data_IF_109886566579
#
_entry.id   IF_109886566579
#
_cell.length_a   1.000
_cell.length_b   1.000
_cell.length_c   1.000
_cell.angle_alpha   90.00
_cell.angle_beta   90.00
_cell.angle_gamma   90.00
#
_symmetry.space_group_name_H-M   'P 1'
#
loop_
_entity.id
_entity.type
_entity.pdbx_description
1 polymer ?
#
# COMPACT_ATOMS: atom_id res chain seq x y z
N UNK A 1 24.08 1.71 3.50
CA UNK A 1 24.68 1.42 4.83
C UNK A 1 24.14 1.90 5.95
N UNK A 2 22.07 1.94 5.69
CA UNK A 2 21.84 2.68 6.83
C UNK A 2 20.34 2.33 7.15
N UNK A 3 20.52 1.06 6.43
CA UNK A 3 19.36 0.00 6.62
C UNK A 3 19.75 -1.60 7.51
N UNK A 4 21.01 -1.73 7.95
CA UNK A 4 21.44 -2.82 8.69
C UNK A 4 21.19 -2.96 10.31
N UNK A 5 19.94 -2.13 10.31
CA UNK A 5 19.72 -1.82 12.27
C UNK A 5 17.95 -1.71 11.96
N UNK A 6 17.74 -2.67 12.23
CA UNK A 6 16.26 -3.32 12.42
C UNK A 6 15.38 -2.40 13.19
N UNK A 7 16.65 -2.34 14.12
CA UNK A 7 15.89 -1.62 15.80
C UNK A 7 15.11 -0.14 15.02
N UNK A 8 16.26 0.77 14.17
CA UNK A 8 15.49 2.14 13.70
C UNK A 8 14.66 2.22 12.95
N UNK A 9 14.15 0.70 12.20
CA UNK A 9 13.56 0.27 11.27
C UNK A 9 12.04 0.18 12.12
N UNK A 10 11.80 -0.71 13.54
CA UNK A 10 10.89 -0.57 14.04
C UNK A 10 10.57 1.03 14.77
N UNK A 11 11.16 2.33 15.49
CA UNK A 11 10.87 2.86 15.47
C UNK A 11 9.93 4.08 13.98
N UNK A 12 10.98 3.93 13.28
CA UNK A 12 10.08 4.41 12.03
C UNK A 12 9.08 3.83 12.14
N UNK A 13 8.53 3.01 11.76
CA UNK A 13 7.75 1.75 12.09
C UNK A 13 6.31 2.66 12.75
N UNK A 14 6.91 2.41 14.21
CA UNK A 14 6.15 2.79 14.95
C UNK A 14 5.43 4.73 15.41
N UNK A 15 6.86 5.20 14.80
CA UNK A 15 6.31 6.74 14.23
C UNK A 15 5.36 6.76 13.12
N UNK A 16 5.65 5.91 12.30
CA UNK A 16 4.41 6.05 11.30
C UNK A 16 2.87 5.59 11.22
N UNK A 17 3.04 4.97 12.16
CA UNK A 17 1.45 4.55 13.13
C UNK A 17 0.80 5.39 13.88
N UNK A 18 2.32 5.77 14.60
CA UNK A 18 1.24 7.31 15.24
C UNK A 18 0.59 8.04 14.42
N UNK A 19 1.53 8.38 13.01
CA UNK A 19 1.19 9.47 12.15
C UNK A 19 -0.13 9.36 11.48
N UNK A 20 -0.47 7.71 11.18
CA UNK A 20 -1.73 7.63 10.81
C UNK A 20 -2.61 7.63 11.84
N UNK A 21 -2.66 7.49 13.14
CA UNK A 21 -3.55 7.97 13.79
C UNK A 21 -3.97 9.38 14.08
N UNK A 22 -2.73 10.39 14.22
CA UNK A 22 -2.83 11.90 14.07
C UNK A 22 -3.85 12.42 12.66
N UNK A 23 -3.06 11.46 11.59
CA UNK A 23 -3.93 11.87 10.51
C UNK A 23 -5.86 11.68 10.71
N UNK A 24 -5.88 10.08 11.04
CA UNK A 24 -7.38 10.12 11.22
C UNK A 24 -8.47 10.94 11.86
N UNK A 25 -7.78 11.37 13.31
CA UNK A 25 -8.44 12.15 14.27
C UNK A 25 -8.51 13.77 14.22
N UNK A 26 -7.30 13.80 12.77
CA UNK A 26 -7.45 15.28 12.53
C UNK A 26 -8.28 15.23 11.53
N UNK A 27 -8.24 14.34 10.41
CA UNK A 27 -9.47 14.67 9.47
C UNK A 27 -10.90 14.63 10.58
N UNK A 28 -11.08 13.97 11.30
CA UNK A 28 -12.15 13.64 11.95
C UNK A 28 -12.54 15.12 12.46
N UNK A 29 -11.94 15.40 13.44
CA UNK A 29 -12.25 17.34 14.08
C UNK A 29 -11.98 18.24 12.80
N UNK A 30 -11.64 17.88 11.40
CA UNK A 30 -12.11 19.04 10.67
C UNK A 30 -13.79 18.63 10.24
N UNK A 31 -13.97 17.61 10.35
CA UNK A 31 -15.83 17.20 10.13
C UNK A 31 -16.57 17.54 11.07
N UNK A 32 -16.35 17.24 12.42
CA UNK A 32 -16.71 17.19 13.76
C UNK A 32 -16.84 19.17 14.07
N UNK A 33 -15.64 19.49 14.05
CA UNK A 33 -15.63 21.36 14.27
C UNK A 33 -15.24 22.05 13.54
N UNK A 34 -14.75 21.57 12.16
CA UNK A 34 -14.17 22.22 10.90
C UNK A 34 -15.45 23.01 10.09
N UNK A 35 -16.46 22.80 10.36
CA UNK A 35 -17.72 23.03 9.71
C UNK A 35 -18.55 22.26 8.52
N UNK A 36 -17.76 21.43 7.72
CA UNK A 36 -17.56 20.44 6.93
C UNK A 36 -18.83 19.69 7.32
N UNK A 37 -18.89 19.04 8.38
CA UNK A 37 -20.27 18.20 8.78
C UNK A 37 -20.28 16.95 8.42
N UNK A 38 -21.29 16.00 8.48
CA UNK A 38 -20.86 14.61 7.99
C UNK A 38 -22.09 14.38 7.36
N UNK A 39 -22.93 14.97 6.59
CA UNK A 39 -24.42 14.71 6.10
C UNK A 39 -24.10 15.08 4.53
N UNK A 40 -22.72 14.60 4.30
CA UNK A 40 -22.92 14.53 2.50
C UNK A 40 -23.69 13.70 1.94
N UNK A 41 -24.46 13.81 0.94
CA UNK A 41 -24.98 13.14 -0.05
C UNK A 41 -24.21 12.35 -1.01
N UNK A 42 -24.30 11.28 -1.06
CA UNK A 42 -23.99 10.36 -1.63
C UNK A 42 -24.87 8.77 -2.52
N UNK A 43 -24.16 8.28 -3.88
CA UNK A 43 -24.42 7.32 -4.22
C UNK A 43 -23.97 6.26 -3.44
N UNK A 44 -25.15 5.34 -2.41
CA UNK A 44 -24.82 4.50 -1.69
C UNK A 44 -23.60 3.18 -2.64
N UNK A 45 -24.29 2.64 -3.17
CA UNK A 45 -23.54 1.70 -4.37
C UNK A 45 -23.68 2.11 -5.48
N UNK A 46 -22.43 2.30 -6.15
CA UNK A 46 -21.79 2.44 -7.56
C UNK A 46 -21.65 1.43 -8.22
N UNK A 47 -22.05 0.28 -9.07
CA UNK A 47 -21.04 -0.60 -9.19
C UNK A 47 -20.08 -0.58 -9.73
N UNK A 48 -20.15 0.30 -11.11
CA UNK A 48 -18.80 0.75 -11.80
C UNK A 48 -17.67 1.10 -11.21
N UNK A 49 -17.76 1.58 -10.16
CA UNK A 49 -16.52 1.73 -9.58
C UNK A 49 -16.24 0.75 -8.69
N UNK A 50 -16.91 -0.28 -8.34
CA UNK A 50 -16.52 -1.52 -7.96
C UNK A 50 -15.05 -2.19 -8.10
N UNK A 51 -15.05 -2.47 -9.42
CA UNK A 51 -13.25 -3.04 -10.03
C UNK A 51 -12.09 -1.90 -8.93
N UNK A 52 -12.73 -1.18 -9.27
CA UNK A 52 -11.16 0.33 -9.25
C UNK A 52 -11.42 0.44 -7.60
N UNK A 53 -12.55 -0.04 -6.64
CA UNK A 53 -12.38 0.18 -5.46
C UNK A 53 -11.90 -1.43 -4.66
N UNK A 54 -12.71 -2.36 -5.23
CA UNK A 54 -11.34 -3.82 -4.94
C UNK A 54 -9.68 -3.58 -5.39
N UNK A 55 -9.40 -2.90 -6.45
CA UNK A 55 -8.18 -2.86 -6.66
C UNK A 55 -7.35 -2.04 -5.40
N UNK A 56 -8.14 -0.53 -5.57
CA UNK A 56 -7.65 -0.02 -3.86
C UNK A 56 -7.11 -0.50 -3.09
N UNK A 57 -8.17 -1.29 -2.45
CA UNK A 57 -8.13 -2.21 -1.15
C UNK A 57 -6.96 -3.14 -1.48
N UNK A 58 -6.62 -4.02 -2.64
CA UNK A 58 -5.94 -4.78 -2.55
C UNK A 58 -4.62 -4.17 -2.30
N UNK A 59 -4.08 -2.76 -2.76
CA UNK A 59 -3.09 -2.30 -2.50
C UNK A 59 -2.77 -1.66 -1.50
N UNK A 60 -3.93 -1.65 -0.36
CA UNK A 60 -3.86 -1.15 0.79
C UNK A 60 -3.16 -2.04 1.66
N UNK A 61 -3.71 -3.92 1.33
CA UNK A 61 -3.02 -4.58 1.77
C UNK A 61 -1.39 -5.54 1.19
N UNK A 62 -0.42 -5.07 0.20
CA UNK A 62 0.50 -5.23 -0.68
C UNK A 62 1.62 -5.10 0.11
N UNK A 63 1.85 -5.66 1.79
CA UNK A 63 2.66 -5.79 2.72
C UNK A 63 3.31 -7.01 2.32
N UNK A 64 2.49 -8.26 2.10
CA UNK A 64 2.89 -9.75 1.91
C UNK A 64 4.51 -10.22 1.45
N UNK A 65 5.04 -9.42 0.61
CA UNK A 65 6.93 -9.48 0.21
C UNK A 65 7.70 -9.07 1.27
N UNK A 66 6.95 -8.40 2.56
CA UNK A 66 7.94 -8.39 3.75
C UNK A 66 7.48 -9.01 5.02
N UNK A 67 6.48 -9.67 4.80
CA UNK A 67 6.18 -11.32 5.49
C UNK A 67 7.20 -11.84 6.28
N UNK A 68 7.79 -12.66 5.35
CA UNK A 68 9.01 -13.36 5.79
C UNK A 68 10.16 -13.21 6.00
N UNK A 69 10.44 -11.80 5.97
CA UNK A 69 11.54 -11.32 6.28
C UNK A 69 11.10 -11.01 7.80
N UNK A 70 9.92 -9.97 7.98
CA UNK A 70 9.28 -10.08 9.77
C UNK A 70 9.47 -11.64 10.30
N UNK A 71 9.01 -12.81 10.14
CA UNK A 71 9.17 -14.05 10.62
C UNK A 71 10.28 -14.21 11.45
N UNK A 72 11.06 -14.31 10.30
CA UNK A 72 12.76 -14.54 10.34
C UNK A 72 13.33 -14.08 11.24
N UNK A 73 12.85 -12.21 11.33
CA UNK A 73 13.63 -11.59 12.45
C UNK A 73 12.36 -11.50 13.74
N UNK A 74 11.71 -12.06 14.11
CA UNK A 74 11.27 -12.38 15.15
C UNK A 74 11.68 -13.37 16.30
N UNK A 75 11.89 -12.43 17.50
CA UNK A 75 12.36 -12.83 18.81
C UNK A 75 11.78 -14.38 18.66
N UNK A 76 10.46 -14.08 18.87
CA UNK A 76 9.17 -15.56 19.17
C UNK A 76 8.94 -15.61 17.70
N UNK A 77 8.93 -16.60 17.20
CA UNK A 77 8.22 -16.73 16.14
C UNK A 77 6.83 -17.24 16.47
N UNK A 78 6.97 -17.88 17.62
CA UNK A 78 5.68 -18.60 18.10
C UNK A 78 3.93 -17.37 17.99
N UNK A 79 4.56 -16.24 18.36
CA UNK A 79 3.85 -15.21 18.30
C UNK A 79 3.64 -14.45 16.73
N UNK A 80 3.78 -15.36 15.93
CA UNK A 80 3.72 -14.39 14.63
C UNK A 80 2.41 -14.55 14.17
N UNK A 81 1.06 -15.96 14.51
CA UNK A 81 0.30 -15.33 13.35
C UNK A 81 -0.24 -14.69 14.78
N UNK A 82 -0.39 -14.13 15.84
CA UNK A 82 -1.37 -12.66 16.50
C UNK A 82 -0.44 -11.67 16.19
N UNK A 83 0.22 -11.66 16.15
CA UNK A 83 1.24 -10.18 15.36
C UNK A 83 0.32 -9.68 13.73
N UNK A 84 0.64 -10.60 13.05
CA UNK A 84 -0.26 -10.65 12.06
C UNK A 84 -1.14 -10.50 11.94
N UNK A 85 -2.27 -11.14 12.33
CA UNK A 85 -3.94 -10.88 12.77
C UNK A 85 -4.11 -9.96 13.22
N UNK A 86 -3.28 -9.28 14.23
CA UNK A 86 -3.51 -7.90 15.17
C UNK A 86 -3.29 -6.57 13.87
N UNK A 87 -1.71 -6.66 13.47
CA UNK A 87 -1.17 -5.64 12.65
C UNK A 87 -2.75 -5.65 11.45
N UNK A 88 -2.91 -6.28 10.61
CA UNK A 88 -4.04 -6.47 9.35
C UNK A 88 -5.07 -6.04 10.27
N UNK A 89 -5.72 -6.26 11.39
CA UNK A 89 -7.26 -5.56 11.64
C UNK A 89 -6.67 -4.40 12.19
N UNK A 90 -6.23 -3.96 12.42
CA UNK A 90 -5.62 -2.56 12.90
C UNK A 90 -5.68 -1.98 11.53
N UNK A 91 -5.02 -2.22 10.76
CA UNK A 91 -4.86 -1.59 9.16
C UNK A 91 -6.42 -1.73 9.18
N UNK A 92 -7.02 -2.53 8.53
CA UNK A 92 -8.46 -2.76 8.21
C UNK A 92 -9.30 -1.55 9.00
N UNK A 93 -9.06 -1.70 10.26
CA UNK A 93 -9.95 -0.86 10.74
C UNK A 93 -9.91 0.21 10.78
N UNK A 94 -8.39 1.19 10.54
CA UNK A 94 -7.46 2.72 10.25
C UNK A 94 -8.81 3.06 8.83
N UNK A 95 -8.54 1.98 7.77
CA UNK A 95 -8.38 2.39 6.26
C UNK A 95 -10.60 2.26 6.39
N UNK A 96 -10.93 1.40 7.29
CA UNK A 96 -12.71 1.62 7.39
C UNK A 96 -13.08 3.14 7.60
N UNK A 97 -12.15 3.26 8.69
CA UNK A 97 -12.98 4.37 9.66
C UNK A 97 -12.35 5.71 8.72
N UNK A 98 -11.19 5.68 7.95
CA UNK A 98 -11.04 6.97 7.29
C UNK A 98 -12.24 7.03 6.14
N UNK A 99 -12.48 5.98 5.58
CA UNK A 99 -13.36 5.70 4.21
C UNK A 99 -14.50 6.14 4.73
N UNK A 100 -15.24 5.74 5.76
CA UNK A 100 -16.44 5.75 6.59
C UNK A 100 -16.39 7.83 6.76
N UNK A 101 -15.64 7.95 7.04
CA UNK A 101 -15.66 9.68 7.18
C UNK A 101 -15.45 10.15 6.56
N UNK A 102 -14.66 9.69 5.51
CA UNK A 102 -14.24 10.48 4.15
C UNK A 102 -15.61 10.84 3.24
N UNK A 103 -16.02 9.33 3.02
CA UNK A 103 -17.30 9.20 2.38
C UNK A 103 -18.37 10.19 3.21
N UNK A 104 -18.71 10.09 4.54
CA UNK A 104 -19.73 11.32 5.04
C UNK A 104 -19.46 12.34 5.26
N UNK A 105 -18.03 13.27 5.32
CA UNK A 105 -18.12 14.57 5.09
C UNK A 105 -18.07 14.75 3.83
N UNK A 106 -17.83 14.59 1.97
CA UNK A 106 -17.91 14.70 1.28
C UNK A 106 -18.63 13.57 0.02
N UNK A 107 -19.21 12.89 0.48
CA UNK A 107 -20.23 12.11 -0.49
C UNK A 107 -19.36 11.72 -2.32
N UNK A 108 -20.07 11.40 -2.87
CA UNK A 108 -20.04 11.60 -4.14
C UNK A 108 -19.09 12.66 -4.47
N UNK A 109 -18.60 14.04 -4.32
CA UNK A 109 -17.87 14.74 -3.91
C UNK A 109 -16.30 14.29 -3.41
N UNK A 110 -15.92 13.03 -3.06
CA UNK A 110 -14.99 12.97 -2.79
C UNK A 110 -13.66 12.97 -4.03
N UNK A 111 -12.73 13.65 -4.17
CA UNK A 111 -11.89 13.45 -4.78
C UNK A 111 -10.32 12.28 -4.24
N UNK A 112 -9.77 11.53 -4.87
CA UNK A 112 -8.75 10.59 -5.24
C UNK A 112 -8.05 10.63 -3.93
N UNK A 113 -7.38 11.83 -3.34
CA UNK A 113 -6.78 11.76 -1.76
C UNK A 113 -8.00 12.67 -0.69
N UNK A 114 -8.43 12.04 0.04
CA UNK A 114 -9.23 12.68 1.13
C UNK A 114 -8.29 14.42 1.32
N UNK A 115 -7.18 14.34 1.34
CA UNK A 115 -6.59 15.57 2.07
C UNK A 115 -6.89 16.60 0.63
N UNK A 116 -7.27 16.37 -0.48
CA UNK A 116 -7.38 17.19 -1.89
C UNK A 116 -8.58 17.86 -1.36
N UNK A 117 -9.96 17.41 -0.30
CA UNK A 117 -10.79 17.61 0.27
C UNK A 117 -11.25 19.14 1.00
N UNK A 118 -9.63 18.99 1.88
CA UNK A 118 -10.10 19.40 3.17
C UNK A 118 -9.50 21.21 2.94
N UNK A 119 -10.54 21.77 3.79
CA UNK A 119 -10.26 23.17 3.52
C UNK A 119 -9.02 23.44 4.39
N UNK A 120 -8.65 24.45 3.48
CA UNK A 120 -7.11 25.00 3.82
C UNK A 120 -6.89 25.55 5.07
N UNK A 121 -7.78 26.58 5.60
CA UNK A 121 -8.11 27.76 6.61
C UNK A 121 -7.57 26.70 8.16
N UNK A 122 -8.40 25.52 8.45
CA UNK A 122 -8.49 24.87 9.67
C UNK A 122 -6.87 24.04 9.70
N UNK A 123 -7.06 24.24 11.11
CA UNK A 123 -5.90 23.94 11.70
C UNK A 123 -5.93 22.42 11.13
N UNK A 124 -6.89 21.45 11.77
CA UNK A 124 -7.15 20.22 11.55
C UNK A 124 -6.62 19.58 10.00
N UNK A 125 -7.19 20.61 9.32
CA UNK A 125 -6.74 20.04 7.97
C UNK A 125 -5.24 20.61 7.74
N UNK A 126 -4.48 21.37 8.09
CA UNK A 126 -2.85 21.63 7.85
C UNK A 126 -2.14 20.52 8.73
N UNK A 127 -2.51 19.64 9.85
CA UNK A 127 -1.88 18.93 10.35
C UNK A 127 -2.09 17.98 9.99
N UNK A 128 -3.45 17.32 9.17
CA UNK A 128 -3.79 16.16 8.23
C UNK A 128 -2.65 16.39 6.78
N UNK A 129 -2.62 17.03 6.39
CA UNK A 129 -1.56 17.65 5.23
C UNK A 129 0.04 17.24 5.62
N UNK A 130 -0.05 17.98 6.27
CA UNK A 130 1.51 17.97 6.52
C UNK A 130 2.08 16.53 6.78
N UNK A 131 1.60 15.79 7.78
CA UNK A 131 1.72 14.54 8.00
C UNK A 131 1.57 13.69 7.41
N UNK A 132 0.69 13.77 6.21
CA UNK A 132 0.66 12.97 5.20
C UNK A 132 1.54 13.37 3.86
N UNK A 133 2.07 14.68 4.01
CA UNK A 133 3.22 14.85 3.38
C UNK A 133 4.81 14.32 3.94
N UNK A 134 4.53 14.09 5.10
CA UNK A 134 6.28 13.48 5.55
C UNK A 134 5.63 11.94 5.38
N UNK A 135 4.95 11.38 5.16
CA UNK A 135 4.94 9.48 5.12
C UNK A 135 5.59 9.41 3.87
N UNK A 136 5.65 9.87 2.54
CA UNK A 136 5.92 9.44 1.46
C UNK A 136 8.24 9.94 1.99
N UNK A 137 8.46 10.56 2.29
CA UNK A 137 9.45 10.86 2.87
C UNK A 137 10.49 9.91 3.45
N UNK A 138 9.43 9.39 4.23
CA UNK A 138 10.15 8.47 5.40
C UNK A 138 10.45 7.05 4.20
N UNK A 139 8.82 6.94 4.05
CA UNK A 139 8.41 5.52 3.51
C UNK A 139 9.14 5.03 1.96
N UNK A 140 9.41 6.54 1.37
CA UNK A 140 10.28 6.44 -0.03
C UNK A 140 11.67 5.40 0.32
N UNK A 141 12.12 5.97 0.84
CA UNK A 141 13.98 5.68 1.62
C UNK A 141 13.57 3.87 1.30
N UNK A 142 12.06 3.30 2.45
CA UNK A 142 12.24 1.74 2.78
C UNK A 142 11.61 1.11 1.57
N UNK A 143 11.30 1.64 0.62
CA UNK A 143 10.46 1.00 -0.89
C UNK A 143 11.42 1.09 -1.67
N UNK A 144 12.56 2.21 -1.97
CA UNK A 144 13.43 2.04 -2.97
C UNK A 144 14.61 1.40 -2.63
N UNK A 145 15.07 1.35 -1.20
CA UNK A 145 16.64 0.41 -0.92
C UNK A 145 16.78 -1.28 -1.28
N UNK A 146 15.53 -1.96 -1.34
CA UNK A 146 15.65 -3.28 -1.67
C UNK A 146 15.96 -3.22 -3.32
N UNK A 147 14.97 -2.31 -3.95
CA UNK A 147 15.19 -2.04 -5.51
C UNK A 147 16.73 -1.28 -5.36
N UNK A 148 17.10 -0.44 -5.05
CA UNK A 148 18.61 -0.04 -5.37
C UNK A 148 19.40 -1.44 -5.15
N UNK A 149 19.59 -1.85 -4.01
CA UNK A 149 20.54 -3.36 -3.63
C UNK A 149 20.09 -4.08 -4.94
N UNK A 150 19.37 -4.38 -5.30
CA UNK A 150 18.95 -5.27 -6.02
C UNK A 150 19.73 -4.81 -7.93
N UNK A 151 19.59 -3.90 -7.91
CA UNK A 151 20.43 -3.16 -8.89
C UNK A 151 21.59 -2.94 -8.93
N UNK A 152 22.15 -2.44 -7.64
CA UNK A 152 23.40 -2.90 -7.48
C UNK A 152 24.46 -4.10 -7.38
N UNK A 153 23.18 -4.94 -7.27
CA UNK A 153 24.17 -6.50 -7.54
C UNK A 153 24.10 -6.64 -8.48
N UNK A 154 23.30 -6.60 -9.69
CA UNK A 154 23.65 -7.10 -10.84
C UNK A 154 25.05 -6.12 -11.23
N UNK A 155 25.48 -5.44 -10.74
CA UNK A 155 26.65 -4.71 -11.49
C UNK A 155 28.15 -6.07 -11.42
N UNK A 156 28.93 -5.59 -12.10
CA UNK A 156 30.25 -6.73 -11.75
C UNK A 156 30.77 -5.95 -11.26
N UNK A 157 31.48 -7.26 -10.56
CA UNK A 157 32.54 -7.09 -9.11
C UNK A 157 33.07 -6.21 -8.87
N UNK A 158 34.00 -5.46 -9.84
CA UNK A 158 34.58 -4.17 -10.29
C UNK A 158 34.06 -2.90 -9.93
N UNK A 159 32.92 -2.85 -10.59
CA UNK A 159 32.05 -1.60 -9.99
C UNK A 159 30.72 -1.87 -9.11
N UNK A 160 30.93 -2.55 -8.06
CA UNK A 160 30.42 -3.08 -6.86
C UNK A 160 30.88 -1.71 -5.76
N UNK A 161 32.03 -1.48 -5.90
CA UNK A 161 32.70 -1.10 -4.47
C UNK A 161 32.60 0.40 -4.78
N UNK A 162 32.36 0.77 -6.76
CA UNK A 162 31.88 2.52 -7.06
C UNK A 162 31.08 2.92 -5.96
N UNK A 163 31.43 3.73 -5.36
CA UNK A 163 30.28 4.49 -4.71
C UNK A 163 29.68 5.90 -5.57
N UNK A 164 30.11 6.10 -6.57
CA UNK A 164 29.75 7.21 -7.33
C UNK A 164 28.30 6.67 -8.26
N UNK A 165 28.15 5.49 -8.69
CA UNK A 165 27.53 4.77 -9.82
C UNK A 165 26.74 4.30 -8.76
N UNK A 166 26.90 3.72 -8.00
CA UNK A 166 26.05 3.59 -6.84
C UNK A 166 24.53 4.72 -6.25
N UNK A 167 25.47 5.97 -6.24
CA UNK A 167 24.34 7.14 -6.11
C UNK A 167 24.10 7.48 -7.11
N UNK A 168 24.30 7.32 -8.71
CA UNK A 168 23.71 7.68 -9.88
C UNK A 168 22.56 6.58 -9.61
N UNK A 169 22.75 5.74 -9.57
CA UNK A 169 21.38 4.25 -9.76
C UNK A 169 20.47 5.13 -8.61
N UNK A 170 20.40 5.25 -7.44
CA UNK A 170 19.43 5.70 -6.62
C UNK A 170 18.88 7.25 -7.28
N UNK A 171 19.86 8.19 -7.31
CA UNK A 171 19.34 9.32 -8.11
C UNK A 171 18.73 9.40 -9.78
N UNK A 172 19.05 8.29 -10.31
CA UNK A 172 18.43 7.66 -11.42
C UNK A 172 17.05 6.92 -11.14
N UNK A 173 16.84 6.16 -9.82
CA UNK A 173 15.18 6.34 -9.71
C UNK A 173 14.82 7.18 -9.10
N UNK A 174 14.97 8.18 -8.14
CA UNK A 174 14.51 9.26 -7.59
C UNK A 174 13.67 9.89 -8.65
N UNK A 175 14.94 9.92 -9.72
CA UNK A 175 14.35 11.03 -10.99
C UNK A 175 13.05 10.38 -11.71
N UNK A 176 13.72 9.06 -12.08
CA UNK A 176 12.42 8.31 -12.68
C UNK A 176 11.27 8.06 -11.83
N UNK A 177 10.88 7.80 -10.48
CA UNK A 177 9.74 8.35 -9.72
C UNK A 177 9.31 9.53 -10.09
N UNK A 178 9.98 10.55 -9.63
CA UNK A 178 9.83 12.02 -9.92
C UNK A 178 8.83 12.39 -11.37
N UNK A 179 9.57 11.88 -12.73
CA UNK A 179 8.91 11.83 -13.93
C UNK A 179 7.69 11.43 -13.93
N UNK A 180 7.71 10.02 -13.48
CA UNK A 180 6.21 9.37 -13.78
C UNK A 180 5.16 10.38 -12.57
N UNK A 181 5.33 10.54 -11.92
CA UNK A 181 4.67 11.43 -10.92
C UNK A 181 4.30 12.85 -12.05
N UNK A 182 4.71 13.40 -12.44
CA UNK A 182 4.66 14.86 -13.43
C UNK A 182 4.18 13.94 -14.58
N UNK A 183 4.17 12.97 -14.95
CA UNK A 183 3.54 12.82 -16.07
C UNK A 183 2.16 12.20 -16.12
N UNK A 184 2.07 11.57 -14.88
CA UNK A 184 0.89 10.71 -14.85
C UNK A 184 0.20 11.11 -13.44
N UNK A 185 -0.63 12.09 -13.84
CA UNK A 185 -1.59 12.81 -12.39
C UNK A 185 -2.31 12.57 -11.66
N UNK A 186 -2.91 11.02 -12.33
CA UNK A 186 -3.92 10.56 -11.99
C UNK A 186 -3.75 9.20 -10.86
N UNK A 187 -3.85 10.11 -9.49
CA UNK A 187 -3.62 9.02 -8.24
C UNK A 187 -4.22 7.96 -8.21
N UNK A 188 -5.49 7.71 -8.67
CA UNK A 188 -6.40 6.69 -8.51
C UNK A 188 -5.84 5.70 -9.13
N UNK A 189 -6.15 6.60 -10.25
CA UNK A 189 -5.92 5.16 -11.49
C UNK A 189 -4.75 4.61 -11.53
N UNK A 190 -3.60 5.02 -11.11
CA UNK A 190 -2.03 4.44 -10.85
C UNK A 190 -2.06 3.49 -9.82
N UNK A 191 -2.87 3.72 -8.70
CA UNK A 191 -3.15 3.18 -7.26
C UNK A 191 -4.06 1.65 -8.17
N UNK A 192 -4.74 1.73 -8.76
CA UNK A 192 -5.65 0.65 -9.66
C UNK A 192 -4.83 -0.26 -10.18
N UNK A 193 -4.36 0.44 -11.10
CA UNK A 193 -3.11 -0.78 -11.77
C UNK A 193 -2.09 -1.24 -10.95
N UNK A 194 -1.84 -0.12 -10.31
CA UNK A 194 -0.29 -1.09 -8.95
C UNK A 194 -1.47 -2.42 -8.40
N UNK A 195 -2.12 -1.70 -7.60
CA UNK A 195 -3.47 -3.56 -7.02
C UNK A 195 -3.34 -4.19 -8.23
N UNK A 196 -4.21 -3.87 -9.05
CA UNK A 196 -4.54 -5.40 -10.12
C UNK A 196 -3.71 -5.92 -10.54
N UNK A 197 -2.35 -5.45 -11.20
CA UNK A 197 -1.27 -5.94 -11.71
C UNK A 197 -0.71 -6.70 -10.58
N UNK A 198 0.12 -5.52 -10.28
CA UNK A 198 1.49 -5.78 -9.03
C UNK A 198 1.25 -6.44 -8.07
N UNK A 199 0.32 -6.10 -7.33
CA UNK A 199 -0.31 -6.53 -5.90
C UNK A 199 -0.80 -8.22 -6.15
N UNK A 200 -1.73 -8.11 -7.05
CA UNK A 200 -2.59 -9.79 -7.32
C UNK A 200 -1.46 -10.81 -7.64
N UNK A 201 -0.29 -9.84 -8.84
CA UNK A 201 0.93 -10.97 -8.82
C UNK A 201 1.69 -11.65 -7.79
N UNK A 202 2.05 -10.52 -7.13
CA UNK A 202 3.43 -10.38 -6.02
C UNK A 202 2.70 -11.16 -4.62
N UNK A 203 1.39 -10.88 -4.00
CA UNK A 203 0.69 -11.61 -2.95
C UNK A 203 -0.53 -12.87 -3.30
N UNK A 204 -0.71 -12.76 -4.35
CA UNK A 204 -2.21 -13.61 -5.34
C UNK A 204 -1.42 -14.91 -5.50
N UNK A 205 -1.32 -14.24 -7.09
CA UNK A 205 -0.68 -15.30 -7.47
C UNK A 205 0.35 -16.41 -7.76
N UNK A 206 0.89 -15.52 -7.84
CA UNK A 206 2.69 -15.97 -7.35
C UNK A 206 2.83 -16.91 -6.17
N UNK A 207 2.94 -16.49 -5.00
CA UNK A 207 3.03 -17.38 -3.43
C UNK A 207 1.82 -18.54 -3.52
N UNK A 208 0.28 -18.49 -4.59
CA UNK A 208 -0.17 -19.78 -4.28
C UNK A 208 -0.04 -20.78 -5.33
N UNK A 209 0.61 -19.86 -6.20
CA UNK A 209 0.98 -21.45 -7.66
C UNK A 209 2.27 -21.80 -7.10
N UNK A 210 3.02 -21.15 -6.38
CA UNK A 210 4.36 -21.99 -5.70
C UNK A 210 4.19 -22.87 -4.90
N UNK A 211 2.95 -22.72 -3.89
CA UNK A 211 2.31 -23.31 -2.98
C UNK A 211 1.71 -24.64 -3.35
N UNK A 212 1.09 -24.50 -4.75
CA UNK A 212 0.08 -25.46 -5.36
C UNK A 212 1.58 -26.73 -5.82
N UNK A 213 2.29 -25.69 -6.64
CA UNK A 213 3.28 -26.83 -7.06
C UNK A 213 4.38 -27.81 -6.27
N UNK A 214 4.33 -26.72 -5.08
CA UNK A 214 5.11 -28.03 -3.71
C UNK A 214 4.53 -28.63 -3.23
N UNK A 215 2.88 -28.56 -2.64
CA UNK A 215 2.02 -29.59 -2.28
C UNK A 215 1.59 -30.78 -2.86
N UNK A 216 1.12 -30.16 -4.40
CA UNK A 216 0.50 -31.27 -5.54
C UNK A 216 1.67 -32.43 -5.61
N UNK A 217 2.99 -31.98 -5.83
CA UNK A 217 3.76 -32.88 -6.30
C UNK A 217 3.96 -33.77 -4.82
N UNK A 218 3.74 -33.53 -4.30
CA UNK A 218 3.79 -34.45 -2.58
C UNK A 218 2.85 -34.83 -2.29
N UNK A 219 1.92 -34.55 -2.33
CA UNK A 219 0.19 -34.96 -1.09
C UNK A 219 -0.82 -34.80 -1.88
N UNK A 220 -0.81 -34.90 -3.42
CA UNK A 220 -1.87 -34.95 -3.72
C UNK A 220 -2.81 -33.90 -4.04
N UNK A 221 -4.53 -34.07 -4.48
CA UNK A 221 -5.54 -33.07 -4.61
C UNK A 221 -6.24 -32.78 -2.93
N UNK A 222 -5.99 -32.22 -2.18
CA UNK A 222 -6.98 -31.91 -0.75
C UNK A 222 -7.89 -30.72 -0.95
N UNK A 223 -8.98 -30.63 -0.22
CA UNK A 223 -9.96 -29.62 0.38
C UNK A 223 -9.00 -28.14 0.07
N UNK A 224 -7.84 -28.23 0.69
CA UNK A 224 -7.37 -26.95 1.28
C UNK A 224 -6.50 -26.04 -0.20
N UNK A 225 -6.22 -27.19 -1.03
CA UNK A 225 -5.66 -26.80 -2.16
C UNK A 225 -6.84 -25.98 -2.96
N UNK A 226 -8.31 -26.25 -2.83
CA UNK A 226 -9.29 -25.70 -3.56
C UNK A 226 -9.49 -24.41 -3.17
N UNK A 227 -8.99 -24.03 -1.41
CA UNK A 227 -8.93 -22.85 -1.60
C UNK A 227 -8.12 -21.69 -2.09
N UNK A 228 -6.80 -22.69 -2.28
CA UNK A 228 -5.79 -21.59 -2.70
C UNK A 228 -5.98 -21.19 -4.82
N UNK A 229 -6.74 -22.07 -5.08
CA UNK A 229 -7.08 -22.65 -6.14
C UNK A 229 -8.31 -20.90 -6.12
N UNK A 230 -8.95 -21.06 -5.46
CA UNK A 230 -10.34 -19.68 -5.44
C UNK A 230 -9.48 -18.32 -4.70
N UNK A 231 -8.76 -18.28 -4.05
CA UNK A 231 -7.31 -17.18 -4.01
C UNK A 231 -6.85 -16.86 -5.50
N UNK A 232 -6.55 -17.67 -6.17
CA UNK A 232 -6.20 -17.51 -7.64
C UNK A 232 -7.12 -17.19 -8.57
N UNK A 233 -7.99 -17.36 -8.73
CA UNK A 233 -9.55 -17.18 -9.24
C UNK A 233 -9.47 -15.82 -9.28
N UNK A 234 -10.06 -15.60 -7.95
CA UNK A 234 -10.64 -14.24 -7.35
C UNK A 234 -9.16 -13.00 -7.61
N UNK A 235 -8.02 -13.48 -7.44
CA UNK A 235 -7.37 -12.40 -7.41
C UNK A 235 -6.74 -12.37 -9.19
N UNK A 236 -6.94 -13.49 -9.89
CA UNK A 236 -6.98 -12.93 -11.79
C UNK A 236 -8.23 -12.22 -12.06
N UNK A 237 -9.33 -12.43 -11.37
CA UNK A 237 -10.28 -12.01 -11.97
C UNK A 237 -10.68 -10.43 -11.71
N UNK A 238 -10.12 -10.04 -10.21
CA UNK A 238 -10.03 -9.19 -9.68
C UNK A 238 -8.83 -8.11 -10.45
N UNK A 239 -8.03 -8.67 -10.57
CA UNK A 239 -6.87 -8.37 -11.45
C UNK A 239 -7.07 -7.69 -12.86
N UNK A 240 -7.79 -8.68 -13.71
CA UNK A 240 -8.60 -8.81 -15.25
C UNK A 240 -9.24 -7.08 -15.10
N UNK A 241 -9.93 -7.20 -14.56
CA UNK A 241 -11.52 -6.24 -13.93
C UNK A 241 -10.63 -4.49 -13.25
N UNK A 242 -10.18 -4.73 -12.41
CA UNK A 242 -9.26 -3.76 -11.95
C UNK A 242 -7.98 -3.08 -13.49
N UNK A 243 -7.53 -3.57 -13.79
CA UNK A 243 -6.77 -3.44 -14.64
C UNK A 243 -7.65 -2.77 -16.07
N UNK A 244 -8.79 -3.42 -16.72
CA UNK A 244 -9.40 -3.03 -17.44
C UNK A 244 -10.06 -1.71 -17.15
N UNK A 245 -11.22 -1.22 -15.95
CA UNK A 245 -11.64 -0.16 -15.49
C UNK A 245 -10.70 0.78 -15.59
N UNK A 246 -9.31 1.09 -14.67
CA UNK A 246 -8.35 1.92 -14.30
C UNK A 246 -7.97 2.62 -15.94
N UNK A 247 -7.83 1.43 -16.85
CA UNK A 247 -7.41 2.09 -18.33
C UNK A 247 -8.57 2.73 -19.07
N UNK A 248 -9.73 2.15 -19.30
CA UNK A 248 -10.91 2.92 -19.76
C UNK A 248 -11.00 4.62 -19.00
N UNK A 249 -10.86 4.74 -18.13
CA UNK A 249 -11.03 5.53 -16.73
C UNK A 249 -9.78 6.83 -16.85
N UNK A 250 -8.77 6.52 -17.92
CA UNK A 250 -7.30 7.27 -18.02
C UNK A 250 -7.37 7.68 -19.39
#
# INVERSE_FOLDING_TARGET
MLLTDLSILSYVSAMGVFTCIVIVGSIFCVGALGGVGFQAKGTLLNVDGIPTAVSLYIVCFGGHPAVPSIYITMRERYHFSKVLLSSYSITMLTYMLTAVVGYLMYGDNVESQITLNLPSGEVGAKVAIYFTLLIPITKYTLVITPVATALERELSANYRNWRPLRMLIRIGLLTSTAIVAHVFPYFENLMAIIGSIFVVAASFVLPCLCYLKIVVSLNGWSNKLMGVVAIIVFGSVAGILGTYSAFVDL
#
